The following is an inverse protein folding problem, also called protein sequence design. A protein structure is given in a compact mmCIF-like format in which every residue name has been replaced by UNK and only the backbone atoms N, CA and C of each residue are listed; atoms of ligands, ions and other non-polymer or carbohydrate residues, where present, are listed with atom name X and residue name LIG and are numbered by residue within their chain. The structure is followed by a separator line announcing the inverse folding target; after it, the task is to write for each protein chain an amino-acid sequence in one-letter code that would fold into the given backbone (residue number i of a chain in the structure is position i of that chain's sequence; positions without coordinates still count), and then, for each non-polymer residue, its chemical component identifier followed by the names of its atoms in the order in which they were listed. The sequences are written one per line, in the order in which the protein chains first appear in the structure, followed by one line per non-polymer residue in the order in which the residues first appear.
data_IF_811212412673
#
_entry.id   IF_811212412673
#
_cell.length_a   1.000
_cell.length_b   1.000
_cell.length_c   1.000
_cell.angle_alpha   90.00
_cell.angle_beta   90.00
_cell.angle_gamma   90.00
#
_symmetry.space_group_name_H-M   'P 1'
#
loop_
_entity.id
_entity.type
_entity.pdbx_description
1 polymer ?
#
# COMPACT_ATOMS: atom_id res chain seq x y z
N UNK A 1 -1.56 -18.43 -20.55
CA UNK A 1 -1.32 -19.80 -20.01
C UNK A 1 -2.34 -20.40 -18.87
N UNK A 2 -1.78 -21.78 -18.95
CA UNK A 2 -2.57 -22.91 -18.28
C UNK A 2 -2.82 -23.06 -16.43
N UNK A 3 -2.73 -21.89 -16.05
CA UNK A 3 -3.15 -22.01 -14.52
C UNK A 3 -3.29 -23.63 -13.79
N UNK A 4 -2.03 -24.16 -13.14
CA UNK A 4 -2.31 -25.65 -13.20
C UNK A 4 -3.70 -25.69 -11.55
N UNK A 5 -4.04 -26.69 -11.54
CA UNK A 5 -5.31 -27.14 -11.08
C UNK A 5 -5.01 -26.75 -9.57
N UNK A 6 -3.87 -26.62 -8.69
CA UNK A 6 -2.90 -26.18 -7.75
C UNK A 6 -2.18 -25.41 -7.73
N UNK A 7 -2.73 -24.09 -7.88
CA UNK A 7 -1.74 -23.07 -8.09
C UNK A 7 -0.60 -22.78 -7.08
N UNK A 8 0.68 -22.84 -6.87
CA UNK A 8 1.54 -22.40 -6.46
C UNK A 8 1.75 -20.58 -5.95
N UNK A 9 1.55 -20.33 -4.79
CA UNK A 9 1.60 -19.03 -4.93
C UNK A 9 2.67 -18.71 -3.52
N UNK A 10 3.23 -17.29 -4.25
CA UNK A 10 4.71 -16.34 -3.17
C UNK A 10 4.57 -15.37 -2.93
N UNK A 11 3.50 -14.57 -1.86
CA UNK A 11 3.35 -13.58 -1.47
C UNK A 11 4.86 -12.46 -1.07
N UNK A 12 5.05 -11.64 -1.39
CA UNK A 12 6.38 -10.95 -1.15
C UNK A 12 6.22 -9.25 -1.16
N UNK A 13 6.64 -8.92 0.36
CA UNK A 13 6.86 -7.12 0.67
C UNK A 13 7.72 -6.68 -0.67
N UNK A 14 7.22 -5.90 -1.59
CA UNK A 14 8.68 -5.59 -2.86
C UNK A 14 9.14 -4.75 -2.40
N UNK A 15 8.69 -3.65 -1.43
CA UNK A 15 9.26 -2.51 -0.87
C UNK A 15 10.94 -3.31 -0.25
N UNK A 16 10.65 -4.25 0.70
CA UNK A 16 11.18 -5.02 1.42
C UNK A 16 12.45 -5.59 0.82
N UNK A 17 11.99 -6.54 -0.37
CA UNK A 17 12.32 -7.42 -0.62
C UNK A 17 13.32 -7.18 -1.81
N UNK A 18 12.71 -6.59 -2.41
CA UNK A 18 14.15 -5.13 -3.78
C UNK A 18 15.54 -4.91 -2.50
N UNK A 19 15.49 -4.60 -1.64
CA UNK A 19 16.62 -4.14 -0.94
C UNK A 19 17.64 -5.18 -0.34
N UNK A 20 17.42 -6.25 -0.52
CA UNK A 20 17.45 -7.70 -0.75
C UNK A 20 18.94 -7.52 -1.78
N UNK A 21 18.97 -7.30 -2.88
CA UNK A 21 19.70 -7.07 -4.26
C UNK A 21 20.47 -5.92 -3.88
N UNK A 22 20.30 -4.60 -3.52
CA UNK A 22 20.88 -3.24 -3.02
C UNK A 22 20.58 -2.53 -2.51
N UNK A 23 20.47 -1.40 -2.39
CA UNK A 23 19.60 0.13 -1.89
C UNK A 23 19.39 0.47 -3.42
N UNK A 24 20.09 0.45 -4.21
CA UNK A 24 19.56 1.58 -5.68
C UNK A 24 18.89 0.14 -6.62
N UNK A 25 18.33 -0.66 -5.93
CA UNK A 25 17.41 -1.88 -6.95
C UNK A 25 15.82 -1.28 -7.29
N UNK A 26 15.97 -1.75 -8.62
CA UNK A 26 14.41 -1.60 -8.52
C UNK A 26 13.95 -2.78 -9.22
N UNK A 27 12.52 -2.84 -9.51
CA UNK A 27 12.31 -4.58 -10.25
C UNK A 27 12.76 -4.09 -11.39
N UNK A 28 13.31 -3.63 -12.24
CA UNK A 28 14.24 -3.52 -13.36
C UNK A 28 15.74 -4.76 -13.51
N UNK A 29 16.62 -4.33 -12.41
CA UNK A 29 17.18 -4.64 -12.10
C UNK A 29 17.53 -5.94 -11.20
N UNK A 30 15.88 -6.73 -10.36
CA UNK A 30 15.73 -7.86 -10.12
C UNK A 30 16.94 -8.68 -11.00
N UNK A 31 17.86 -9.88 -11.28
CA UNK A 31 18.82 -10.81 -11.64
C UNK A 31 18.01 -11.78 -12.13
N UNK A 32 17.78 -12.03 -13.29
CA UNK A 32 16.94 -13.37 -13.74
C UNK A 32 17.14 -14.55 -13.31
N UNK A 33 18.24 -15.09 -12.64
CA UNK A 33 18.38 -16.01 -11.81
C UNK A 33 17.43 -16.41 -10.16
N UNK A 34 17.26 -14.79 -9.78
CA UNK A 34 15.90 -14.92 -9.19
C UNK A 34 14.84 -15.29 -9.57
N UNK A 35 14.33 -14.93 -10.71
CA UNK A 35 13.02 -15.58 -11.29
C UNK A 35 13.08 -17.25 -11.86
N UNK A 36 14.17 -17.52 -12.19
CA UNK A 36 14.55 -18.72 -12.42
C UNK A 36 14.43 -19.79 -11.07
N UNK A 37 14.82 -19.29 -10.08
CA UNK A 37 14.82 -20.05 -8.98
C UNK A 37 13.27 -20.23 -8.35
N UNK A 38 12.46 -18.88 -8.70
CA UNK A 38 11.20 -19.35 -8.37
C UNK A 38 10.56 -20.47 -8.90
N UNK A 39 11.22 -20.36 -10.13
CA UNK A 39 10.25 -21.25 -11.32
C UNK A 39 10.83 -22.73 -10.57
N UNK A 40 12.02 -22.82 -10.17
CA UNK A 40 12.80 -24.31 -10.04
C UNK A 40 11.86 -24.86 -8.53
N UNK A 41 11.73 -24.17 -7.43
CA UNK A 41 11.19 -23.96 -6.31
C UNK A 41 9.23 -24.01 -6.85
N UNK A 42 9.12 -24.13 -8.13
CA UNK A 42 7.51 -24.61 -8.35
C UNK A 42 6.44 -23.33 -8.15
N UNK A 43 6.78 -22.05 -8.18
CA UNK A 43 5.95 -20.90 -7.74
C UNK A 43 5.29 -20.74 -9.17
N UNK A 44 3.59 -20.44 -9.41
CA UNK A 44 3.17 -20.40 -10.64
C UNK A 44 2.44 -19.00 -10.42
N UNK A 45 2.66 -18.20 -9.43
CA UNK A 45 2.32 -17.09 -9.26
C UNK A 45 3.25 -16.36 -8.11
N UNK A 46 3.40 -14.96 -8.01
CA UNK A 46 4.02 -14.26 -7.25
C UNK A 46 3.07 -13.21 -7.22
N UNK A 47 2.64 -12.71 -5.57
CA UNK A 47 2.12 -11.27 -5.41
C UNK A 47 3.06 -10.61 -4.73
N UNK A 48 3.25 -9.41 -5.50
CA UNK A 48 3.91 -8.49 -4.89
C UNK A 48 3.48 -7.19 -4.05
N UNK A 49 3.09 -7.76 -2.65
CA UNK A 49 2.50 -6.27 -1.57
C UNK A 49 3.43 -5.23 -1.92
N UNK A 50 2.66 -3.99 -1.66
CA UNK A 50 2.93 -2.71 -1.69
C UNK A 50 3.51 -1.91 -2.58
N UNK A 51 3.37 -2.52 -3.61
CA UNK A 51 3.79 -1.64 -5.30
C UNK A 51 3.72 -0.49 -5.68
N UNK A 52 2.35 0.20 -4.82
CA UNK A 52 1.96 1.26 -4.75
C UNK A 52 2.54 2.41 -4.27
N UNK A 53 2.28 3.84 -4.70
CA UNK A 53 3.19 4.73 -3.57
C UNK A 53 2.47 4.79 -2.43
N UNK A 54 3.47 5.65 -1.90
CA UNK A 54 2.79 6.24 -0.65
C UNK A 54 3.30 7.62 -0.03
N UNK A 55 2.50 8.34 0.50
CA UNK A 55 2.64 9.76 1.44
C UNK A 55 3.35 9.17 2.64
N UNK A 56 5.18 9.55 2.60
CA UNK A 56 5.91 9.53 3.16
C UNK A 56 5.37 10.75 4.88
N UNK A 57 4.40 11.88 4.51
CA UNK A 57 4.09 12.21 5.52
C UNK A 57 3.52 11.99 6.74
N UNK A 58 2.55 10.66 5.93
CA UNK A 58 1.38 9.86 7.12
C UNK A 58 2.44 8.96 8.06
N UNK A 59 3.62 8.82 7.77
CA UNK A 59 4.59 8.29 8.31
C UNK A 59 4.81 8.62 9.96
N UNK A 60 5.89 10.02 9.56
CA UNK A 60 5.68 10.80 10.43
C UNK A 60 4.43 10.29 11.75
N UNK A 61 3.33 10.59 11.37
CA UNK A 61 2.29 10.93 12.18
C UNK A 61 1.36 9.76 12.80
N UNK A 62 1.34 8.64 12.04
CA UNK A 62 0.72 7.80 12.38
C UNK A 62 1.24 6.32 12.63
N UNK A 63 2.61 6.21 12.22
CA UNK A 63 3.34 5.14 12.39
C UNK A 63 4.16 5.18 13.72
N UNK A 64 4.00 6.03 14.58
CA UNK A 64 4.70 6.01 15.99
C UNK A 64 4.14 6.31 17.13
N UNK A 65 2.88 5.63 16.95
CA UNK A 65 1.89 5.39 18.20
C UNK A 65 2.53 4.35 19.30
N UNK A 66 2.90 4.25 20.29
CA UNK A 66 3.27 3.74 21.76
C UNK A 66 3.69 2.18 21.30
N UNK A 67 2.11 1.73 20.95
CA UNK A 67 2.02 0.30 20.26
C UNK A 67 2.81 0.00 19.20
N UNK A 68 2.94 0.58 18.48
CA UNK A 68 3.59 0.24 17.22
C UNK A 68 4.95 0.14 17.24
N UNK A 69 6.00 1.50 18.46
CA UNK A 69 7.10 1.58 18.82
C UNK A 69 7.65 0.23 19.52
N UNK A 70 6.21 -0.67 20.50
CA UNK A 70 6.66 -1.65 21.15
C UNK A 70 6.64 -3.04 20.07
N UNK A 71 5.90 -3.01 19.03
CA UNK A 71 5.64 -4.08 17.95
C UNK A 71 7.28 -4.02 17.32
N UNK A 72 7.76 -2.52 17.35
CA UNK A 72 9.07 -2.37 15.73
C UNK A 72 9.91 -3.10 17.22
N UNK A 73 10.14 -2.77 18.38
CA UNK A 73 11.02 -3.30 19.37
C UNK A 73 11.18 -4.65 19.80
N UNK A 74 10.22 -5.34 19.50
CA UNK A 74 10.13 -6.81 19.52
C UNK A 74 10.58 -7.53 17.85
N UNK A 75 10.47 -6.87 17.12
CA UNK A 75 10.68 -7.18 15.86
C UNK A 75 12.25 -7.09 15.07
N UNK A 76 12.51 -6.44 15.11
CA UNK A 76 13.99 -5.85 15.17
C UNK A 76 14.70 -5.09 15.84
N UNK A 77 15.66 -5.70 16.90
CA UNK A 77 16.79 -5.05 17.63
C UNK A 77 17.10 -4.04 17.20
N UNK A 78 17.58 -2.85 17.70
CA UNK A 78 18.32 -1.53 17.26
C UNK A 78 17.75 -0.35 15.98
N UNK A 79 16.61 -0.76 15.56
CA UNK A 79 16.11 -0.39 14.59
C UNK A 79 15.68 1.36 14.63
N UNK A 80 15.91 1.97 13.29
CA UNK A 80 15.70 3.43 13.56
C UNK A 80 14.74 4.25 12.98
N UNK A 81 13.90 4.98 12.60
CA UNK A 81 12.72 5.80 12.63
C UNK A 81 12.93 5.47 11.11
N UNK A 82 13.95 5.72 10.16
CA UNK A 82 13.97 4.97 8.29
C UNK A 82 13.60 3.85 8.80
N UNK A 83 13.85 2.92 9.19
CA UNK A 83 13.48 1.64 8.72
C UNK A 83 11.94 1.40 8.86
N UNK A 84 10.58 2.67 9.40
CA UNK A 84 9.24 2.52 9.24
C UNK A 84 9.41 3.29 7.69
N UNK A 85 8.76 2.35 7.16
CA UNK A 85 8.67 2.69 5.73
C UNK A 85 6.67 2.90 5.41
N UNK A 86 6.09 3.04 6.55
CA UNK A 86 4.44 2.78 6.63
C UNK A 86 3.80 1.67 5.97
N UNK A 87 2.53 1.71 5.79
CA UNK A 87 1.56 0.49 5.64
C UNK A 87 1.81 -0.04 4.18
N UNK A 88 1.83 -0.70 3.32
CA UNK A 88 1.84 -0.75 1.99
C UNK A 88 0.41 -0.74 1.57
N UNK A 89 -0.48 -0.81 2.09
CA UNK A 89 -2.09 -0.37 1.89
C UNK A 89 -2.55 1.21 1.91
N UNK A 90 -1.68 1.59 2.73
CA UNK A 90 -1.82 3.23 3.30
C UNK A 90 -1.38 3.67 2.02
N UNK A 91 -1.79 3.42 0.73
CA UNK A 91 -1.21 4.29 -1.15
C UNK A 91 -2.08 5.52 -0.96
N UNK A 92 -1.07 6.74 -1.22
CA UNK A 92 -1.31 7.52 -1.93
C UNK A 92 -2.16 7.28 -2.89
N UNK A 93 -1.73 6.93 -4.53
CA UNK A 93 -2.49 6.73 -5.64
C UNK A 93 -1.90 5.38 -6.27
N UNK A 94 -2.67 5.34 -7.11
CA UNK A 94 -2.17 3.76 -7.95
C UNK A 94 -1.40 4.19 -9.08
N UNK A 95 0.15 4.78 -8.56
CA UNK A 95 1.43 4.78 -9.14
C UNK A 95 2.57 4.06 -8.76
N UNK A 96 3.44 3.37 -9.58
CA UNK A 96 4.36 2.67 -8.98
C UNK A 96 5.27 3.31 -7.67
N UNK A 97 5.32 2.65 -6.80
CA UNK A 97 6.12 3.33 -6.16
C UNK A 97 7.65 3.82 -5.94
N UNK A 98 8.23 4.79 -6.16
CA UNK A 98 9.12 5.29 -6.64
C UNK A 98 10.74 4.46 -6.22
N UNK A 99 10.52 3.50 -4.95
CA UNK A 99 11.59 2.49 -4.49
C UNK A 99 11.40 1.34 -5.60
N UNK A 100 10.30 1.37 -6.55
CA UNK A 100 10.33 0.03 -7.06
C UNK A 100 10.40 0.50 -8.62
N UNK A 101 10.73 1.58 -9.22
CA UNK A 101 11.17 1.87 -10.53
C UNK A 101 9.68 2.40 -11.12
N UNK A 102 9.77 2.26 -12.71
CA UNK A 102 8.47 3.00 -13.19
C UNK A 102 7.51 2.13 -13.63
N UNK A 103 6.50 2.37 -14.07
CA UNK A 103 5.32 1.60 -14.72
C UNK A 103 6.15 0.68 -15.49
N UNK A 104 7.18 1.14 -16.34
CA UNK A 104 7.52 0.21 -17.75
C UNK A 104 8.27 -0.68 -17.10
N UNK A 105 9.07 -0.41 -15.96
CA UNK A 105 9.76 -1.41 -15.03
C UNK A 105 9.03 -2.11 -14.29
N UNK A 106 8.31 -1.92 -14.21
CA UNK A 106 6.61 -2.90 -13.90
C UNK A 106 6.39 -4.13 -14.59
N UNK A 107 6.10 -3.35 -15.90
CA UNK A 107 5.55 -4.00 -17.14
C UNK A 107 6.77 -4.77 -17.65
N UNK A 108 7.84 -4.29 -17.21
CA UNK A 108 9.08 -5.52 -17.97
C UNK A 108 9.12 -6.63 -17.22
N UNK A 109 9.47 -6.49 -16.17
CA UNK A 109 9.76 -7.91 -14.84
C UNK A 109 8.05 -8.78 -15.19
N UNK A 110 7.11 -7.73 -14.83
CA UNK A 110 5.63 -8.99 -15.23
C UNK A 110 6.01 -9.78 -16.40
N UNK A 111 6.51 -9.16 -17.72
CA UNK A 111 6.86 -9.67 -19.24
C UNK A 111 7.95 -11.12 -18.83
N UNK A 112 8.89 -10.64 -18.09
CA UNK A 112 10.46 -11.26 -17.74
C UNK A 112 9.56 -12.92 -16.59
N UNK A 113 8.33 -12.31 -15.75
CA UNK A 113 7.84 -13.72 -14.96
C UNK A 113 7.09 -14.04 -15.87
N UNK A 114 6.40 -13.66 -16.51
CA UNK A 114 5.32 -14.35 -17.58
C UNK A 114 6.13 -15.61 -19.07
N UNK A 115 7.03 -15.16 -19.39
CA UNK A 115 8.01 -15.63 -20.25
C UNK A 115 8.48 -17.13 -19.15
N UNK A 116 8.61 -16.64 -18.18
CA UNK A 116 8.92 -18.29 -17.15
C UNK A 116 8.01 -19.13 -16.95
N UNK A 117 6.96 -18.42 -17.11
CA UNK A 117 5.46 -19.21 -16.76
C UNK A 117 5.09 -19.37 -15.43
N UNK A 118 4.84 -17.50 -15.07
CA UNK A 118 5.00 -16.90 -13.96
C UNK A 118 3.97 -16.19 -14.10
N UNK A 119 2.99 -15.70 -13.24
CA UNK A 119 1.84 -15.04 -13.13
C UNK A 119 1.77 -13.75 -11.97
N UNK A 120 1.92 -12.57 -12.31
CA UNK A 120 2.16 -11.69 -11.21
C UNK A 120 0.76 -10.94 -10.79
N UNK A 121 0.55 -11.08 -9.42
CA UNK A 121 -0.51 -10.41 -8.72
C UNK A 121 -0.24 -9.41 -7.89
N UNK A 122 -0.68 -8.33 -8.06
CA UNK A 122 -0.52 -6.93 -7.15
C UNK A 122 -1.96 -6.49 -6.45
N UNK A 123 -1.66 -5.86 -5.55
CA UNK A 123 -2.71 -5.59 -4.58
C UNK A 123 -3.99 -4.76 -4.91
N UNK A 124 -5.33 -5.08 -4.91
CA UNK A 124 -6.25 -3.64 -5.35
C UNK A 124 -6.46 -3.20 -3.78
N UNK A 125 -6.42 -1.88 -3.60
CA UNK A 125 -6.84 -0.98 -2.11
C UNK A 125 -7.65 -0.90 -2.25
N UNK A 126 -8.97 -1.16 -2.59
CA UNK A 126 -10.56 -0.58 -2.36
C UNK A 126 -10.60 0.34 -1.28
N UNK A 127 -10.47 -0.46 -0.28
CA UNK A 127 -11.16 -0.01 0.85
C UNK A 127 -10.94 1.54 0.97
N UNK A 128 -9.86 2.02 0.76
CA UNK A 128 -8.94 3.50 1.22
C UNK A 128 -7.91 3.80 0.46
N UNK A 129 -7.72 5.18 0.85
CA UNK A 129 -6.30 5.74 0.45
C UNK A 129 -5.38 6.29 1.98
N UNK A 130 -4.26 6.72 1.69
CA UNK A 130 -3.88 7.29 3.13
C UNK A 130 -4.06 8.56 3.41
N UNK A 131 -4.33 8.63 4.48
CA UNK A 131 -4.99 9.74 5.39
C UNK A 131 -4.63 11.10 5.16
N UNK A 132 -3.55 11.14 4.17
CA UNK A 132 -2.86 12.21 3.35
C UNK A 132 -2.72 12.20 2.32
N UNK A 133 -3.55 11.26 1.27
CA UNK A 133 -3.39 11.09 -0.19
C UNK A 133 -3.61 12.16 -0.63
N UNK A 134 -2.67 12.56 -1.64
CA UNK A 134 -3.32 13.86 -2.81
C UNK A 134 -4.06 13.70 -3.05
N UNK A 135 -5.26 12.43 -3.39
CA UNK A 135 -6.74 12.67 -3.89
C UNK A 135 -7.52 13.19 -3.23
N UNK A 136 -7.13 14.03 -1.92
CA UNK A 136 -7.79 14.42 -0.77
C UNK A 136 -7.99 16.20 -1.59
N UNK A 137 -6.75 16.53 -1.95
CA UNK A 137 -6.58 17.68 -2.57
C UNK A 137 -7.16 17.78 -4.04
N UNK A 138 -7.48 16.71 -4.66
CA UNK A 138 -7.51 17.04 -6.04
C UNK A 138 -8.78 16.10 -6.41
N UNK A 139 -9.63 15.47 -5.78
CA UNK A 139 -10.48 14.63 -5.84
C UNK A 139 -11.37 14.25 -4.75
N UNK A 140 -11.36 15.47 -4.05
CA UNK A 140 -12.47 15.03 -2.52
C UNK A 140 -13.88 14.45 -2.21
N UNK A 141 -14.32 14.28 -3.24
CA UNK A 141 -16.02 13.91 -3.45
C UNK A 141 -15.33 12.32 -3.26
N UNK A 142 -14.40 11.74 -3.40
CA UNK A 142 -13.87 10.06 -3.40
C UNK A 142 -14.17 9.85 -2.01
N UNK A 143 -13.95 10.68 -0.86
CA UNK A 143 -13.94 10.36 0.15
C UNK A 143 -15.36 10.36 1.17
N UNK A 144 -15.04 9.77 2.26
CA UNK A 144 -16.71 9.49 2.83
C UNK A 144 -16.09 10.75 4.05
N UNK A 145 -16.89 12.12 3.90
CA UNK A 145 -16.68 13.33 5.21
C UNK A 145 -17.76 13.17 6.28
N UNK A 146 -17.48 14.16 7.08
CA UNK A 146 -18.05 14.22 8.39
C UNK A 146 -18.17 15.96 8.76
N UNK A 147 -18.95 16.64 9.48
CA UNK A 147 -18.76 18.11 9.95
C UNK A 147 -18.37 17.76 11.44
N UNK A 148 -18.26 18.56 11.58
CA UNK A 148 -17.56 18.96 13.25
C UNK A 148 -18.19 19.01 14.15
N UNK A 149 -19.40 18.43 14.17
CA UNK A 149 -20.49 17.86 15.19
C UNK A 149 -20.11 16.43 14.97
N UNK A 150 -20.26 15.76 14.29
CA UNK A 150 -19.66 14.03 14.28
C UNK A 150 -18.19 13.97 14.99
N UNK A 151 -17.11 14.77 14.25
CA UNK A 151 -16.07 14.41 14.44
C UNK A 151 -15.86 14.54 16.38
N UNK A 152 -16.67 16.05 16.79
CA UNK A 152 -16.32 15.71 18.15
C UNK A 152 -16.91 14.88 19.01
N UNK A 153 -18.04 14.36 18.68
CA UNK A 153 -18.73 12.96 19.15
C UNK A 153 -17.90 11.98 19.33
N UNK A 154 -17.24 11.47 17.97
CA UNK A 154 -16.13 10.38 17.12
C UNK A 154 -15.00 10.72 16.69
N UNK A 155 -13.82 11.54 17.39
CA UNK A 155 -12.56 11.68 17.18
C UNK A 155 -11.84 10.47 17.05
N UNK A 156 -12.34 9.33 16.98
CA UNK A 156 -11.40 8.29 16.78
C UNK A 156 -11.26 7.39 15.27
N UNK A 157 -12.65 7.89 15.21
CA UNK A 157 -13.22 7.64 13.74
C UNK A 157 -12.65 8.44 12.42
N UNK A 158 -13.15 9.52 13.10
CA UNK A 158 -13.16 10.87 11.63
C UNK A 158 -11.57 11.70 12.45
N UNK A 159 -11.26 12.28 11.45
CA UNK A 159 -9.78 13.27 11.39
C UNK A 159 -10.16 14.73 10.85
N UNK A 160 -9.25 15.21 10.92
CA UNK A 160 -9.21 16.81 10.43
C UNK A 160 -8.85 16.42 9.17
N UNK A 161 -9.92 16.87 7.90
CA UNK A 161 -9.16 17.04 6.55
C UNK A 161 -7.66 18.17 6.32
N UNK A 162 -6.69 16.97 5.65
CA UNK A 162 -5.59 17.81 5.64
C UNK A 162 -5.84 18.84 4.38
N UNK A 163 -6.70 18.84 3.76
CA UNK A 163 -6.87 20.34 2.87
C UNK A 163 -7.85 20.89 3.01
N UNK A 164 -8.53 21.02 4.23
CA UNK A 164 -9.47 21.91 4.75
C UNK A 164 -9.55 21.87 6.06
N UNK A 165 -9.34 23.01 6.75
CA UNK A 165 -9.85 22.65 8.21
C UNK A 165 -11.18 22.74 8.93
N UNK A 166 -12.22 22.60 8.37
CA UNK A 166 -13.81 22.83 8.19
C UNK A 166 -13.92 21.93 8.06
N UNK A 167 -13.50 20.48 7.21
CA UNK A 167 -13.96 19.13 6.88
C UNK A 167 -13.06 17.79 7.17
N UNK A 168 -13.52 17.00 7.67
CA UNK A 168 -13.55 15.89 8.53
C UNK A 168 -13.64 14.57 7.55
N UNK A 169 -13.05 13.71 7.76
CA UNK A 169 -12.88 12.75 7.29
C UNK A 169 -12.79 11.35 8.21
N UNK A 170 -13.52 10.37 7.40
CA UNK A 170 -13.49 8.84 8.40
C UNK A 170 -11.89 8.31 8.09
N UNK A 171 -11.00 7.41 8.92
CA UNK A 171 -10.38 6.43 8.74
C UNK A 171 -10.98 5.32 8.06
N UNK A 172 -10.32 4.80 7.41
CA UNK A 172 -10.63 3.51 6.66
C UNK A 172 -11.17 2.34 7.68
N UNK A 173 -11.88 1.65 7.77
CA UNK A 173 -12.27 0.33 8.95
C UNK A 173 -12.58 -0.78 8.21
N UNK A 174 -12.51 -1.84 8.68
CA UNK A 174 -13.18 -2.95 8.99
C UNK A 174 -14.75 -2.82 10.06
N UNK A 175 -15.95 -3.73 9.05
CA UNK A 175 -16.62 -3.24 10.25
C UNK A 175 -16.56 -3.89 11.80
N UNK A 176 -15.52 -5.46 12.02
CA UNK A 176 -15.00 -5.56 13.19
C UNK A 176 -14.19 -5.56 13.74
N UNK A 177 -12.89 -4.22 13.20
CA UNK A 177 -12.12 -3.79 13.61
C UNK A 177 -11.86 -2.04 13.67
N UNK A 178 -11.11 -1.12 14.67
CA UNK A 178 -10.63 -0.47 15.00
C UNK A 178 -10.55 0.27 13.60
N UNK A 179 -10.62 1.53 13.31
CA UNK A 179 -10.00 2.77 12.61
C UNK A 179 -8.80 2.38 12.17
N UNK A 180 -7.96 2.17 11.03
CA UNK A 180 -6.61 2.57 10.34
C UNK A 180 -6.79 4.16 10.04
N UNK A 181 -5.80 4.38 11.41
CA UNK A 181 -5.72 6.11 11.27
C UNK A 181 -4.90 6.57 10.10
N UNK A 182 -3.91 5.69 9.66
CA UNK A 182 -2.95 5.93 8.51
C UNK A 182 -3.98 6.45 7.36
N UNK A 183 -5.08 5.45 6.90
CA UNK A 183 -6.15 6.21 5.75
C UNK A 183 -7.24 6.94 5.98
N UNK A 184 -7.88 6.98 4.62
CA UNK A 184 -8.81 7.94 3.91
C UNK A 184 -9.77 6.99 3.77
N UNK A 185 -11.17 6.66 4.31
CA UNK A 185 -12.56 5.67 4.12
C UNK A 185 -12.84 6.27 2.62
N UNK A 186 -12.95 5.58 1.46
CA UNK A 186 -13.75 5.80 0.25
C UNK A 186 -15.13 5.84 0.76
N UNK A 187 -15.82 7.27 0.17
CA UNK A 187 -16.96 6.60 0.02
C UNK A 187 -18.10 5.93 -1.44
N UNK A 188 -17.87 4.47 -1.04
CA UNK A 188 -18.76 4.18 -2.31
C UNK A 188 -20.24 4.58 -2.45
N UNK A 189 -20.96 5.52 -1.81
CA UNK A 189 -22.25 6.30 -2.45
C UNK A 189 -22.10 7.42 -2.86
N UNK A 190 -20.64 7.91 -3.50
CA UNK A 190 -19.98 8.81 -4.36
C UNK A 190 -19.79 8.07 -5.79
N UNK A 191 -20.68 8.66 -6.95
CA UNK A 191 -20.45 8.48 -8.56
C UNK A 191 -19.14 8.65 -8.54
N UNK A 192 -18.45 9.82 -7.85
CA UNK A 192 -17.17 9.86 -8.46
C UNK A 192 -16.21 8.89 -7.99
N UNK A 193 -16.69 8.40 -6.52
CA UNK A 193 -15.56 7.55 -5.77
C UNK A 193 -15.59 6.14 -6.68
N UNK A 194 -16.93 5.67 -7.75
CA UNK A 194 -16.88 4.62 -8.43
C UNK A 194 -16.53 4.38 -9.67
N UNK A 195 -16.29 5.65 -10.05
CA UNK A 195 -15.68 6.08 -11.42
C UNK A 195 -14.37 6.21 -11.30
N UNK A 196 -14.00 6.17 -10.33
CA UNK A 196 -12.58 6.60 -10.13
C UNK A 196 -11.41 5.13 -10.15
N UNK A 197 -12.33 4.20 -9.21
CA UNK A 197 -11.40 3.17 -9.27
C UNK A 197 -11.98 2.06 -10.25
#
# INVERSE_FOLDING_TARGET
MKICSNPRLLEINARIWIRRFGQDFTLASVPDDQITRWKELGFDMIWLMGVWDNNKDVINEYCFEPELISSYNSALKDWHKDDVIGSPYSIDRYEINPLLGTREDLLSFKKRLNNAGISLILDFVCNHFSAKSSLIWSNKEIFLTADEFIFKNDPYTFYPSPANSKEYLAHGRDPLFPPWKDTAQINFYSREARNYL
#
